data_IF_746872509060
#
_entry.id   IF_746872509060
#
_cell.length_a   1.000
_cell.length_b   1.000
_cell.length_c   1.000
_cell.angle_alpha   90.00
_cell.angle_beta   90.00
_cell.angle_gamma   90.00
#
_symmetry.space_group_name_H-M   'P 1'
#
loop_
_entity.id
_entity.type
_entity.pdbx_description
1 polymer ?
#
# COMPACT_ATOMS: atom_id res chain seq x y z
N UNK A 1 -58.82 -9.09 -19.78
CA UNK A 1 -58.10 -9.07 -18.56
C UNK A 1 -57.00 -10.02 -18.83
N UNK A 2 -55.26 -9.45 -19.12
CA UNK A 2 -54.12 -10.39 -19.03
C UNK A 2 -53.08 -9.44 -17.72
N UNK A 3 -53.44 -10.72 -16.53
CA UNK A 3 -52.60 -10.25 -15.64
C UNK A 3 -50.83 -10.21 -16.00
N UNK A 4 -50.27 -9.46 -15.87
CA UNK A 4 -48.21 -8.96 -15.69
C UNK A 4 -48.15 -9.81 -14.82
N UNK A 5 -47.17 -10.91 -14.87
CA UNK A 5 -46.60 -11.59 -14.19
C UNK A 5 -45.59 -10.50 -13.53
N UNK A 6 -45.21 -10.40 -12.09
CA UNK A 6 -44.24 -9.78 -11.39
C UNK A 6 -42.79 -10.03 -12.19
N UNK A 7 -42.08 -9.45 -12.60
CA UNK A 7 -39.99 -9.40 -12.39
C UNK A 7 -39.71 -10.24 -11.42
N UNK A 8 -39.16 -11.23 -11.44
CA UNK A 8 -38.24 -11.31 -10.81
C UNK A 8 -37.20 -10.62 -9.87
N UNK A 9 -37.10 -10.29 -8.39
CA UNK A 9 -36.38 -9.35 -8.02
C UNK A 9 -35.10 -9.73 -8.06
N UNK A 10 -34.16 -8.43 -9.08
CA UNK A 10 -32.99 -7.85 -9.29
C UNK A 10 -32.43 -8.22 -7.88
N UNK A 11 -31.67 -9.44 -8.13
CA UNK A 11 -30.18 -9.80 -6.82
C UNK A 11 -29.65 -8.17 -6.70
N UNK A 12 -29.78 -7.72 -5.63
CA UNK A 12 -28.17 -6.90 -5.09
C UNK A 12 -26.87 -7.73 -5.67
N UNK A 13 -26.25 -6.61 -6.23
CA UNK A 13 -24.97 -6.77 -6.48
C UNK A 13 -24.23 -6.25 -5.37
N UNK A 14 -23.85 -7.54 -4.92
CA UNK A 14 -22.61 -7.72 -3.59
C UNK A 14 -21.80 -6.10 -3.56
N UNK A 15 -21.69 -5.62 -3.21
CA UNK A 15 -21.62 -4.23 -2.63
C UNK A 15 -19.76 -4.53 -2.36
N UNK A 16 -19.14 -5.71 -2.30
CA UNK A 16 -18.12 -5.90 -1.49
C UNK A 16 -16.82 -5.55 -3.05
N UNK A 17 -16.02 -4.50 -2.46
CA UNK A 17 -15.01 -4.23 -3.79
C UNK A 17 -14.02 -5.71 -4.09
N UNK A 18 -14.08 -6.17 -5.70
CA UNK A 18 -13.16 -7.18 -5.83
C UNK A 18 -12.05 -7.02 -4.88
N UNK A 19 -11.40 -7.81 -4.36
CA UNK A 19 -10.02 -7.76 -3.99
C UNK A 19 -9.31 -8.58 -5.20
N UNK A 20 -8.40 -7.82 -5.78
CA UNK A 20 -7.04 -8.11 -6.68
C UNK A 20 -6.09 -8.62 -6.38
N UNK A 21 -4.98 -9.71 -6.76
CA UNK A 21 -4.17 -10.76 -6.35
C UNK A 21 -2.97 -10.12 -6.53
N UNK A 22 -1.85 -9.95 -6.00
CA UNK A 22 -0.88 -8.93 -6.57
C UNK A 22 -0.75 -9.23 -7.66
N UNK A 23 -0.34 -10.42 -8.34
CA UNK A 23 -0.20 -10.32 -10.05
C UNK A 23 -1.09 -9.80 -10.74
N UNK A 24 -2.32 -9.45 -10.67
CA UNK A 24 -3.52 -8.50 -11.32
C UNK A 24 -3.37 -7.21 -10.92
N UNK A 25 -2.07 -6.77 -9.89
CA UNK A 25 -1.68 -5.66 -9.95
C UNK A 25 -0.80 -5.22 -10.64
N UNK A 26 0.04 -6.01 -10.71
CA UNK A 26 1.14 -5.90 -11.90
C UNK A 26 1.96 -4.68 -11.12
N UNK A 27 2.64 -5.32 -9.90
CA UNK A 27 3.73 -4.35 -8.56
C UNK A 27 4.65 -4.04 -10.03
N UNK A 28 5.58 -2.48 -9.65
CA UNK A 28 6.62 -2.35 -10.80
C UNK A 28 7.95 -2.82 -10.36
N UNK A 29 8.53 -2.82 -11.16
CA UNK A 29 10.29 -3.62 -11.00
C UNK A 29 10.01 -5.42 -11.69
N UNK A 30 11.63 -5.27 -12.50
CA UNK A 30 12.18 -6.37 -12.84
C UNK A 30 11.34 -7.82 -12.49
N UNK A 31 11.78 -7.90 -10.66
CA UNK A 31 11.13 -8.64 -9.91
C UNK A 31 9.61 -9.60 -9.99
N UNK A 32 9.14 -8.77 -10.88
CA UNK A 32 7.48 -9.17 -11.01
C UNK A 32 6.72 -8.77 -12.83
N UNK A 33 8.30 -8.91 -13.43
CA UNK A 33 7.79 -9.40 -14.73
C UNK A 33 8.00 -11.07 -14.81
N UNK A 34 8.81 -11.76 -13.97
CA UNK A 34 8.58 -12.72 -13.84
C UNK A 34 7.82 -13.69 -12.94
N UNK A 35 7.12 -14.96 -13.18
CA UNK A 35 5.87 -15.35 -12.50
C UNK A 35 6.22 -16.88 -12.85
N UNK A 36 6.52 -17.77 -11.73
CA UNK A 36 6.16 -18.93 -11.46
C UNK A 36 4.60 -19.95 -11.08
N UNK A 37 4.47 -20.59 -12.12
CA UNK A 37 3.33 -21.62 -11.78
C UNK A 37 3.15 -22.40 -11.25
N UNK A 38 2.65 -22.88 -10.12
CA UNK A 38 2.90 -24.14 -9.17
C UNK A 38 1.81 -25.16 -9.20
N UNK A 39 1.96 -26.44 -9.64
CA UNK A 39 0.79 -27.27 -9.26
C UNK A 39 -0.18 -27.21 -8.14
N UNK A 40 -1.41 -27.48 -7.89
CA UNK A 40 -2.19 -27.09 -6.62
C UNK A 40 -1.79 -28.54 -6.23
N UNK A 41 -1.80 -28.85 -4.65
CA UNK A 41 -1.30 -29.82 -4.42
C UNK A 41 0.57 -30.43 -4.33
N UNK A 42 1.22 -29.90 -4.71
CA UNK A 42 2.51 -29.58 -5.14
C UNK A 42 3.20 -30.14 -3.75
N UNK A 43 3.73 -31.05 -3.36
CA UNK A 43 4.33 -31.32 -1.69
C UNK A 43 6.05 -31.06 -1.42
N UNK A 44 6.34 -30.08 -0.79
CA UNK A 44 7.76 -30.07 -1.00
C UNK A 44 8.72 -30.85 -0.26
N UNK A 45 8.12 -31.69 0.50
CA UNK A 45 8.97 -32.88 1.17
C UNK A 45 8.46 -34.19 0.12
N UNK A 46 8.23 -33.72 -1.28
CA UNK A 46 8.04 -35.03 -1.83
C UNK A 46 8.81 -34.63 -3.58
N UNK A 47 9.47 -33.62 -3.41
CA UNK A 47 10.41 -32.79 -4.43
C UNK A 47 11.76 -33.65 -4.22
N UNK A 48 12.46 -34.74 -4.61
CA UNK A 48 13.54 -35.74 -5.01
C UNK A 48 13.49 -36.17 -6.57
N UNK A 49 13.08 -35.32 -7.85
CA UNK A 49 13.57 -35.63 -9.13
C UNK A 49 15.28 -36.27 -9.10
N UNK A 50 15.22 -37.28 -8.98
CA UNK A 50 16.91 -37.42 -9.45
C UNK A 50 17.63 -36.98 -10.62
N UNK A 51 16.74 -36.35 -11.27
CA UNK A 51 17.57 -36.02 -13.13
C UNK A 51 17.91 -34.50 -12.36
N UNK A 52 17.36 -33.76 -11.49
CA UNK A 52 17.88 -32.31 -11.03
C UNK A 52 18.86 -31.89 -10.27
N UNK A 53 19.22 -31.41 -10.48
CA UNK A 53 20.72 -30.78 -9.50
C UNK A 53 19.99 -30.25 -8.10
N UNK A 54 20.94 -30.18 -7.20
CA UNK A 54 20.37 -29.83 -5.50
C UNK A 54 20.35 -28.31 -5.81
N UNK A 55 20.27 -27.47 -6.57
CA UNK A 55 19.60 -25.55 -7.11
C UNK A 55 18.59 -25.99 -7.37
N UNK A 56 17.84 -26.91 -8.49
CA UNK A 56 16.85 -26.99 -8.91
C UNK A 56 16.11 -27.86 -8.16
N UNK A 57 16.73 -28.67 -7.25
CA UNK A 57 15.20 -29.30 -6.02
C UNK A 57 15.28 -28.42 -4.86
N UNK A 58 16.00 -27.16 -4.49
CA UNK A 58 16.02 -26.26 -3.39
C UNK A 58 14.98 -25.57 -3.86
N UNK A 59 15.00 -24.92 -5.06
CA UNK A 59 13.98 -23.96 -6.12
C UNK A 59 12.94 -24.31 -6.00
N UNK A 60 12.46 -25.56 -6.27
CA UNK A 60 11.03 -26.07 -6.24
C UNK A 60 10.32 -26.36 -5.29
N UNK A 61 11.35 -26.85 -3.89
CA UNK A 61 10.97 -27.00 -3.14
C UNK A 61 10.46 -25.54 -2.38
N UNK A 62 10.94 -24.45 -2.85
CA UNK A 62 10.82 -22.95 -2.28
C UNK A 62 9.43 -22.71 -2.61
N UNK A 63 9.33 -22.95 -3.99
CA UNK A 63 8.42 -22.82 -4.93
C UNK A 63 7.13 -23.40 -4.34
N UNK A 64 6.87 -24.41 -4.09
CA UNK A 64 5.93 -25.75 -3.34
C UNK A 64 5.70 -25.00 -1.83
N UNK A 65 6.03 -24.64 -1.04
CA UNK A 65 5.95 -24.07 0.01
C UNK A 65 5.53 -22.28 -0.19
N UNK A 66 6.13 -21.89 -0.79
CA UNK A 66 5.73 -20.62 -0.91
C UNK A 66 3.98 -20.67 -1.98
N UNK A 67 4.19 -21.57 -2.70
CA UNK A 67 2.77 -21.50 -3.56
C UNK A 67 1.50 -21.13 -2.80
N UNK A 68 0.81 -21.60 -1.77
CA UNK A 68 -0.29 -21.28 -0.97
C UNK A 68 -0.25 -19.73 -0.69
N UNK A 69 0.74 -19.35 -0.65
CA UNK A 69 0.51 -17.36 -0.09
C UNK A 69 0.43 -16.52 -1.09
N UNK A 70 0.96 -16.96 -2.49
CA UNK A 70 0.26 -16.43 -3.94
C UNK A 70 -0.63 -16.87 -4.55
N UNK A 71 -1.79 -18.03 -4.09
CA UNK A 71 -2.69 -18.24 -5.01
C UNK A 71 -1.84 -19.57 -6.23
N UNK A 72 -0.69 -19.86 -5.89
CA UNK A 72 0.02 -20.93 -7.01
C UNK A 72 0.70 -20.35 -7.82
N UNK A 73 0.49 -18.84 -8.06
CA UNK A 73 1.65 -17.99 -8.78
C UNK A 73 2.41 -16.98 -8.07
N UNK A 74 3.83 -17.75 -8.16
CA UNK A 74 4.56 -17.26 -7.20
C UNK A 74 5.74 -15.92 -8.01
N UNK A 75 5.45 -14.91 -7.34
CA UNK A 75 6.55 -14.01 -8.63
C UNK A 75 8.23 -14.42 -8.12
N UNK A 76 8.96 -13.94 -8.58
CA UNK A 76 10.51 -14.06 -8.67
C UNK A 76 10.58 -13.17 -7.33
N UNK A 77 10.41 -11.90 -7.22
CA UNK A 77 10.55 -11.33 -5.84
C UNK A 77 10.04 -12.06 -4.23
N UNK A 78 9.01 -12.76 -4.52
CA UNK A 78 9.30 -14.03 -3.28
C UNK A 78 10.19 -14.87 -3.26
N UNK A 79 11.18 -15.34 -4.36
CA UNK A 79 11.71 -16.03 -4.07
C UNK A 79 12.99 -14.99 -3.47
N UNK A 80 13.20 -13.70 -3.75
CA UNK A 80 14.05 -12.71 -3.50
C UNK A 80 13.72 -12.62 -2.00
N UNK A 81 12.77 -12.58 -1.74
CA UNK A 81 12.28 -12.35 0.03
C UNK A 81 12.98 -13.68 0.40
N UNK A 82 12.50 -14.57 -0.17
CA UNK A 82 12.92 -16.16 0.97
C UNK A 82 14.41 -16.05 0.90
N UNK A 83 15.02 -15.32 0.31
CA UNK A 83 16.71 -15.19 0.10
C UNK A 83 17.32 -14.10 1.09
N UNK A 84 16.64 -13.20 1.22
CA UNK A 84 16.49 -11.97 2.29
C UNK A 84 16.13 -12.57 3.85
N UNK A 85 15.49 -12.91 3.93
CA UNK A 85 14.90 -14.08 5.08
C UNK A 85 15.94 -14.94 5.66
N UNK A 86 16.61 -15.65 4.95
CA UNK A 86 17.39 -16.72 5.01
C UNK A 86 19.13 -15.91 5.56
N UNK A 87 19.04 -14.72 5.19
CA UNK A 87 19.94 -14.35 6.01
C UNK A 87 19.94 -13.13 6.90
N UNK A 88 18.72 -13.61 7.77
CA UNK A 88 18.75 -12.89 9.16
C UNK A 88 17.96 -11.12 9.06
N UNK A 89 18.59 -10.95 7.98
CA UNK A 89 18.62 -9.23 7.80
C UNK A 89 17.50 -8.43 7.11
N UNK A 90 16.84 -7.99 7.11
CA UNK A 90 15.55 -7.12 6.30
C UNK A 90 16.52 -5.86 5.65
N UNK A 91 16.95 -6.01 4.84
CA UNK A 91 17.35 -4.16 4.41
C UNK A 91 16.38 -3.73 3.92
N UNK A 92 15.64 -2.87 4.47
CA UNK A 92 14.28 -1.40 4.45
C UNK A 92 14.81 -0.06 4.17
N UNK A 93 14.61 -0.34 3.33
CA UNK A 93 14.31 1.56 2.46
C UNK A 93 13.57 2.34 2.71
N UNK A 94 13.71 3.45 3.57
CA UNK A 94 12.73 4.06 4.29
C UNK A 94 12.18 5.50 3.31
N UNK A 95 12.95 5.32 2.05
CA UNK A 95 12.99 6.85 1.59
C UNK A 95 12.93 6.57 0.33
N UNK A 96 12.32 7.51 -0.76
CA UNK A 96 12.62 7.05 -2.27
C UNK A 96 14.10 7.85 -2.19
N UNK A 97 14.71 7.50 -3.44
CA UNK A 97 16.02 7.58 -4.08
C UNK A 97 17.02 7.44 -3.01
N UNK A 98 17.32 6.79 -1.52
CA UNK A 98 18.06 6.28 -0.80
C UNK A 98 18.78 5.37 -1.20
N UNK A 99 19.74 5.92 -1.07
CA UNK A 99 21.37 4.50 -1.81
C UNK A 99 21.66 3.45 -0.61
N UNK A 100 20.96 3.77 0.49
CA UNK A 100 21.52 2.80 1.97
C UNK A 100 19.97 2.66 2.22
N UNK A 101 19.98 0.78 2.73
CA UNK A 101 19.13 0.26 3.41
C UNK A 101 19.24 0.18 4.96
N UNK A 102 18.63 0.00 5.82
CA UNK A 102 18.62 -0.05 6.83
C UNK A 102 18.06 -1.27 7.22
N UNK A 103 19.65 -2.63 7.58
CA UNK A 103 19.12 -3.72 8.28
C UNK A 103 18.53 -3.78 9.55
N UNK A 104 17.49 -4.24 9.17
CA UNK A 104 16.44 -5.23 10.21
C UNK A 104 16.97 -6.37 11.04
N UNK A 105 17.26 -6.47 11.78
CA UNK A 105 17.49 -8.08 12.49
C UNK A 105 16.15 -8.46 12.66
N UNK A 106 15.80 -9.81 12.14
CA UNK A 106 14.80 -10.67 12.49
C UNK A 106 14.20 -10.99 13.28
N UNK A 107 15.85 -11.69 13.92
CA UNK A 107 15.76 -12.48 15.42
C UNK A 107 14.80 -11.15 16.06
N UNK A 108 14.83 -9.68 16.33
CA UNK A 108 14.52 -8.72 16.93
C UNK A 108 12.93 -8.89 16.71
N UNK A 109 12.34 -8.81 15.42
CA UNK A 109 11.35 -8.84 15.28
C UNK A 109 10.46 -10.05 15.90
N UNK A 110 10.98 -11.08 15.49
CA UNK A 110 10.70 -11.99 16.68
C UNK A 110 10.45 -12.09 18.12
N UNK A 111 11.55 -11.09 18.57
CA UNK A 111 11.72 -11.21 20.19
C UNK A 111 10.92 -9.82 20.38
N UNK A 112 10.70 -9.20 20.02
CA UNK A 112 9.63 -8.41 20.54
C UNK A 112 7.83 -8.58 19.79
N UNK A 113 7.58 -9.91 19.71
CA UNK A 113 6.72 -10.77 19.50
C UNK A 113 6.65 -11.77 20.35
N UNK A 114 6.08 -11.96 21.68
CA UNK A 114 5.86 -13.23 22.41
C UNK A 114 4.67 -14.57 21.66
N UNK A 115 6.04 -15.44 21.90
CA UNK A 115 5.14 -16.63 20.70
C UNK A 115 5.88 -16.67 19.56
N UNK A 116 6.23 -16.13 18.87
CA UNK A 116 6.36 -15.92 17.48
C UNK A 116 7.81 -17.14 17.32
N UNK A 117 7.49 -18.36 15.92
CA UNK A 117 8.80 -18.54 15.55
C UNK A 117 9.34 -18.00 14.35
N UNK A 118 10.28 -18.59 14.24
CA UNK A 118 11.26 -17.72 12.66
C UNK A 118 10.49 -18.14 11.86
N UNK A 119 9.61 -19.24 11.73
CA UNK A 119 8.49 -19.74 10.47
C UNK A 119 7.91 -18.96 10.46
N UNK A 120 7.03 -18.58 11.57
CA UNK A 120 5.79 -17.82 11.63
C UNK A 120 5.88 -16.22 11.43
N UNK A 121 7.35 -15.80 11.36
CA UNK A 121 7.97 -14.37 11.03
C UNK A 121 8.16 -14.79 9.20
N UNK A 122 8.94 -15.64 8.80
CA UNK A 122 8.80 -15.89 7.39
C UNK A 122 7.43 -15.67 6.44
N UNK A 123 6.58 -16.75 7.52
CA UNK A 123 4.92 -16.76 6.86
C UNK A 123 4.41 -15.84 6.62
N UNK A 124 4.67 -14.46 7.79
CA UNK A 124 3.89 -13.24 7.96
C UNK A 124 4.33 -12.48 6.86
N UNK A 125 6.00 -12.28 6.48
CA UNK A 125 5.90 -11.61 5.84
C UNK A 125 5.82 -12.04 4.31
N UNK A 126 6.10 -13.05 3.90
CA UNK A 126 5.50 -13.46 2.72
C UNK A 126 3.98 -13.58 2.52
N UNK A 127 3.25 -13.60 3.90
CA UNK A 127 1.47 -12.93 3.43
C UNK A 127 1.48 -11.21 3.00
N UNK A 128 2.13 -10.43 4.14
CA UNK A 128 2.19 -8.84 4.18
C UNK A 128 2.81 -8.63 2.45
N UNK A 129 3.73 -9.55 1.72
CA UNK A 129 4.27 -9.10 0.49
C UNK A 129 3.17 -9.05 -0.59
N UNK A 130 2.54 -10.64 -0.12
CA UNK A 130 1.39 -11.09 -1.34
C UNK A 130 0.40 -10.30 -1.24
N UNK A 131 0.29 -9.56 -0.20
CA UNK A 131 -1.54 -8.42 0.48
C UNK A 131 -0.43 -7.34 -0.39
N UNK A 132 0.15 -7.15 -0.75
CA UNK A 132 1.02 -5.83 -1.02
C UNK A 132 1.45 -4.77 -0.12
N UNK A 133 1.65 -5.12 1.03
CA UNK A 133 2.22 -4.63 1.91
C UNK A 133 3.54 -3.70 1.88
N UNK A 134 4.34 -4.44 0.92
CA UNK A 134 5.62 -3.73 0.89
C UNK A 134 6.24 -4.52 -0.40
N UNK A 135 6.86 -4.16 -1.09
CA UNK A 135 7.36 -4.59 -1.92
C UNK A 135 8.53 -4.91 -2.05
N UNK A 136 9.51 -6.09 -2.59
CA UNK A 136 10.78 -6.15 -3.13
C UNK A 136 11.47 -5.83 -4.37
N UNK A 137 12.08 -4.87 -4.57
CA UNK A 137 12.63 -4.24 -5.25
C UNK A 137 14.35 -4.89 -5.70
N UNK A 138 14.93 -5.55 -6.63
CA UNK A 138 16.54 -5.56 -6.19
C UNK A 138 17.13 -4.72 -6.86
N UNK A 139 18.19 -4.38 -6.11
CA UNK A 139 19.31 -2.92 -6.50
C UNK A 139 20.41 -4.33 -7.69
N UNK A 140 19.97 -3.31 -8.31
CA UNK A 140 21.31 -3.51 -9.63
C UNK A 140 22.27 -3.49 -9.00
N UNK A 141 22.84 -2.26 -8.56
CA UNK A 141 23.92 -2.13 -8.48
C UNK A 141 24.69 -2.67 -7.14
N UNK A 142 23.85 -3.38 -6.09
CA UNK A 142 24.73 -3.56 -5.00
C UNK A 142 24.50 -5.21 -4.66
N UNK A 143 23.83 -5.64 -6.20
CA UNK A 143 23.01 -6.69 -5.96
C UNK A 143 22.23 -7.60 -4.90
N UNK A 144 22.15 -6.86 -3.64
CA UNK A 144 21.22 -7.13 -2.80
C UNK A 144 19.73 -6.69 -2.95
N UNK A 145 18.88 -7.72 -2.87
CA UNK A 145 17.22 -7.30 -3.37
C UNK A 145 16.95 -6.24 -2.02
N UNK A 146 16.23 -5.39 -1.83
CA UNK A 146 15.47 -4.64 -0.82
C UNK A 146 13.97 -4.60 -0.79
N UNK A 147 13.71 -4.19 0.61
CA UNK A 147 12.50 -3.77 0.98
C UNK A 147 11.36 -2.81 0.80
N UNK A 148 10.87 -2.64 0.65
CA UNK A 148 10.18 -0.78 -0.31
C UNK A 148 8.92 -0.99 0.66
N UNK A 149 8.12 -0.47 1.93
CA UNK A 149 6.88 -0.45 2.26
C UNK A 149 5.92 0.43 1.04
N UNK A 150 4.76 -0.01 1.00
CA UNK A 150 3.57 0.44 0.31
C UNK A 150 3.09 1.43 0.74
N UNK A 151 2.80 2.67 0.67
CA UNK A 151 2.07 3.28 1.18
C UNK A 151 0.51 3.72 1.12
N UNK A 152 0.35 3.37 -0.19
CA UNK A 152 -0.57 2.70 -0.68
C UNK A 152 -0.74 1.94 -1.91
N UNK A 153 -1.37 0.74 -1.88
CA UNK A 153 -1.63 -0.24 -3.08
C UNK A 153 -2.38 0.07 -3.88
N UNK A 154 -2.60 0.08 -5.31
CA UNK A 154 -3.94 -0.24 -6.18
C UNK A 154 -5.00 -0.42 -5.60
N UNK A 155 -5.65 -0.22 -6.27
CA UNK A 155 -7.53 -0.94 -5.70
C UNK A 155 -8.02 -1.95 -7.30
N UNK A 156 -7.23 -1.46 -8.16
CA UNK A 156 -7.55 -1.75 -9.94
C UNK A 156 -6.34 -2.25 -10.68
N UNK A 157 -6.17 -3.11 -11.22
CA UNK A 157 -5.07 -3.11 -12.58
C UNK A 157 -4.48 -1.72 -13.16
N UNK A 158 -3.51 -1.56 -13.07
CA UNK A 158 -2.90 -0.61 -14.05
C UNK A 158 -2.47 0.92 -13.08
N UNK A 159 -3.93 0.33 -11.71
CA UNK A 159 -3.44 1.93 -10.79
C UNK A 159 -2.02 1.95 -10.48
N UNK A 160 -1.38 3.08 -9.48
CA UNK A 160 -0.48 3.45 -9.22
C UNK A 160 -0.03 3.04 -8.07
N UNK A 161 1.34 2.41 -8.22
CA UNK A 161 1.80 1.91 -6.44
C UNK A 161 2.17 3.36 -5.92
N UNK A 162 2.10 3.46 -4.75
CA UNK A 162 2.53 4.64 -4.04
C UNK A 162 3.52 4.26 -2.65
N UNK A 163 4.75 5.00 -2.21
CA UNK A 163 5.68 4.02 -1.30
C UNK A 163 5.83 4.67 -0.23
N UNK A 164 6.16 4.26 1.00
CA UNK A 164 6.50 4.99 2.05
C UNK A 164 7.81 5.94 1.59
N UNK A 165 7.80 7.14 2.33
CA UNK A 165 8.97 8.00 1.67
C UNK A 165 9.41 8.52 0.28
N UNK A 166 7.95 8.73 -0.71
CA UNK A 166 7.77 8.99 -1.71
C UNK A 166 7.26 10.82 -1.68
N UNK A 167 8.04 11.79 -1.74
CA UNK A 167 7.94 12.49 -2.10
C UNK A 167 6.65 13.49 -2.09
N UNK A 168 6.09 14.32 -1.01
CA UNK A 168 4.87 14.80 -0.88
C UNK A 168 3.65 13.66 -0.69
N UNK A 169 3.83 12.68 0.13
CA UNK A 169 3.41 11.68 0.49
C UNK A 169 3.24 11.81 1.97
N UNK A 170 4.42 11.92 2.59
CA UNK A 170 4.50 12.33 4.50
C UNK A 170 3.97 13.84 4.68
N UNK A 171 4.10 14.77 4.07
CA UNK A 171 3.51 16.11 3.79
C UNK A 171 2.28 16.41 3.86
N UNK A 172 1.71 15.28 3.78
CA UNK A 172 -0.09 15.18 3.68
C UNK A 172 -1.01 14.58 5.38
N UNK A 173 -0.02 14.37 6.83
CA UNK A 173 -0.98 13.90 7.71
C UNK A 173 -1.33 15.72 7.56
N UNK A 174 -2.70 15.98 7.98
CA UNK A 174 -3.67 17.47 7.89
C UNK A 174 -3.02 18.66 8.94
N UNK A 175 -2.21 18.93 8.12
CA UNK A 175 -1.64 20.54 9.15
C UNK A 175 -2.43 21.64 9.04
N UNK A 176 -3.45 22.09 9.31
CA UNK A 176 -4.14 23.01 9.02
C UNK A 176 -3.72 24.22 10.02
N UNK A 177 -3.16 25.69 9.31
CA UNK A 177 -2.31 26.53 9.50
C UNK A 177 -3.84 27.30 10.03
N UNK A 178 -3.68 27.75 11.33
CA UNK A 178 -4.42 28.68 12.19
C UNK A 178 -4.96 30.23 11.32
N UNK A 179 -4.05 30.74 11.12
CA UNK A 179 -3.75 31.55 9.80
C UNK A 179 -4.64 31.18 8.77
N UNK A 180 -5.11 30.23 8.02
CA UNK A 180 -6.26 29.86 7.18
C UNK A 180 -7.62 29.97 7.91
N UNK A 181 -8.28 30.10 9.02
CA UNK A 181 -9.16 29.95 9.46
C UNK A 181 -9.64 31.54 9.82
N UNK A 182 -8.53 32.73 9.72
CA UNK A 182 -8.64 34.37 10.22
C UNK A 182 -8.56 34.68 8.66
N UNK A 183 -8.00 34.00 7.67
CA UNK A 183 -7.86 34.37 6.14
C UNK A 183 -9.18 33.81 5.45
N UNK A 184 -9.85 33.02 5.19
CA UNK A 184 -10.64 32.39 4.52
C UNK A 184 -11.80 32.25 4.47
N UNK A 185 -13.01 32.09 4.02
CA UNK A 185 -14.45 32.54 3.83
C UNK A 185 -14.26 31.08 4.96
N UNK A 186 -15.32 30.36 5.82
CA UNK A 186 -15.44 29.25 7.07
C UNK A 186 -16.05 27.93 5.80
N UNK A 187 -16.52 28.18 4.57
CA UNK A 187 -16.84 27.78 3.69
C UNK A 187 -15.42 27.25 2.65
N UNK A 188 -14.66 27.87 2.61
CA UNK A 188 -13.69 27.70 1.76
C UNK A 188 -12.41 27.09 2.45
N UNK A 189 -12.24 27.51 3.53
CA UNK A 189 -11.37 26.66 4.97
C UNK A 189 -11.83 25.53 4.64
N UNK A 190 -13.28 24.77 5.20
CA UNK A 190 -13.90 23.74 5.14
C UNK A 190 -13.52 22.96 3.82
N UNK A 191 -13.47 23.30 2.67
CA UNK A 191 -12.90 23.09 1.49
C UNK A 191 -12.15 22.55 0.95
N UNK A 192 -10.98 23.28 2.26
CA UNK A 192 -9.41 22.98 2.10
C UNK A 192 -9.47 21.68 2.86
N UNK A 193 -9.82 22.05 3.90
CA UNK A 193 -9.45 20.88 5.03
C UNK A 193 -10.37 19.33 4.00
N UNK A 194 -11.52 19.65 3.52
CA UNK A 194 -12.14 18.42 2.73
C UNK A 194 -10.61 17.41 1.73
N UNK A 195 -10.31 18.50 0.96
CA UNK A 195 -9.31 18.44 -0.53
C UNK A 195 -7.84 17.75 0.76
N UNK A 196 -7.50 18.34 1.42
CA UNK A 196 -6.37 17.88 2.12
C UNK A 196 -6.41 16.41 3.06
N UNK A 197 -7.74 16.13 3.40
CA UNK A 197 -8.20 15.00 4.21
C UNK A 197 -8.16 13.84 2.98
N UNK A 198 -8.87 13.98 1.99
CA UNK A 198 -8.73 12.92 0.65
C UNK A 198 -7.52 13.39 -0.04
N UNK A 199 -6.65 14.33 -0.28
CA UNK A 199 -5.25 13.84 -0.38
C UNK A 199 -4.30 13.12 0.45
N UNK A 200 -4.62 13.29 2.09
CA UNK A 200 -3.87 12.59 2.93
C UNK A 200 -4.33 10.87 2.62
N UNK A 201 -5.24 11.25 2.28
CA UNK A 201 -5.96 9.65 2.08
C UNK A 201 -5.85 9.00 0.85
N UNK A 202 -4.79 9.96 0.11
CA UNK A 202 -4.18 9.41 -1.30
C UNK A 202 -5.38 9.24 -2.11
N UNK A 203 -6.42 9.95 -2.03
CA UNK A 203 -7.87 9.53 -2.76
C UNK A 203 -8.34 10.89 -3.82
N UNK A 204 -9.03 10.89 -4.87
CA UNK A 204 -9.30 12.34 -5.38
C UNK A 204 -10.53 12.92 -4.80
N UNK A 205 -10.56 14.23 -3.76
CA UNK A 205 -11.84 14.68 -3.45
C UNK A 205 -12.94 14.80 -4.41
N UNK A 206 -14.04 14.50 -4.53
CA UNK A 206 -15.06 14.40 -5.30
C UNK A 206 -16.05 15.75 -4.81
N UNK A 207 -16.24 16.65 -5.47
CA UNK A 207 -17.20 17.58 -5.97
C UNK A 207 -18.93 16.98 -5.65
N UNK A 208 -19.14 16.11 -6.59
CA UNK A 208 -20.46 15.43 -5.74
C UNK A 208 -20.49 14.71 -4.33
N UNK A 209 -19.46 14.24 -3.72
CA UNK A 209 -19.50 13.58 -2.39
C UNK A 209 -19.54 15.31 -1.76
N UNK A 210 -18.70 16.05 -1.49
CA UNK A 210 -18.78 17.21 -1.15
C UNK A 210 -20.07 17.91 -0.91
N UNK A 211 -21.13 18.14 -2.09
CA UNK A 211 -21.61 18.77 -2.40
C UNK A 211 -23.02 18.47 -1.35
N UNK A 212 -22.93 17.06 -1.02
CA UNK A 212 -23.95 16.69 -0.14
C UNK A 212 -23.86 17.10 1.33
N UNK A 213 -22.85 17.92 1.59
CA UNK A 213 -22.42 18.35 2.84
C UNK A 213 -23.67 19.25 3.15
N UNK A 214 -23.88 19.79 4.18
CA UNK A 214 -24.85 20.49 5.00
C UNK A 214 -23.97 21.52 4.66
N UNK A 215 -24.80 23.17 4.23
CA UNK A 215 -24.08 23.73 3.82
C UNK A 215 -23.62 24.11 2.44
N UNK A 216 -22.84 23.57 1.54
CA UNK A 216 -22.13 23.00 0.74
C UNK A 216 -23.42 23.51 -0.31
N UNK A 217 -24.59 23.38 -0.34
CA UNK A 217 -25.71 23.14 -1.39
C UNK A 217 -25.21 23.15 -3.24
N UNK A 218 -25.05 21.73 -3.21
CA UNK A 218 -24.97 20.77 -4.15
C UNK A 218 -23.87 21.19 -5.01
N UNK A 219 -23.70 20.37 -6.16
CA UNK A 219 -22.27 19.72 -6.65
C UNK A 219 -21.70 21.38 -7.57
N UNK A 220 -22.22 21.73 -7.99
CA UNK A 220 -21.90 23.68 -8.57
C UNK A 220 -21.17 24.08 -7.88
N UNK A 221 -21.76 24.11 -6.87
CA UNK A 221 -21.03 25.37 -5.49
C UNK A 221 -19.79 24.58 -4.75
N UNK A 222 -19.77 23.42 -4.68
CA UNK A 222 -18.67 22.16 -4.18
C UNK A 222 -17.76 22.56 -5.20
N UNK A 223 -17.75 22.37 -6.85
CA UNK A 223 -16.57 22.89 -7.55
C UNK A 223 -16.25 23.95 -7.47
N UNK A 224 -17.57 25.12 -6.76
CA UNK A 224 -16.60 27.00 -6.72
C UNK A 224 -15.42 26.45 -5.56
N UNK A 225 -16.00 26.20 -4.25
CA UNK A 225 -15.29 26.11 -3.02
C UNK A 225 -13.90 25.61 -3.64
N UNK A 226 -13.94 24.56 -4.17
CA UNK A 226 -13.02 23.55 -4.40
C UNK A 226 -11.97 24.20 -5.56
N UNK A 227 -12.29 25.31 -6.17
CA UNK A 227 -11.46 26.31 -6.71
C UNK A 227 -11.02 27.35 -5.62
N UNK A 228 -11.91 28.21 -4.98
CA UNK A 228 -11.54 28.84 -4.45
C UNK A 228 -10.22 28.27 -3.08
N UNK A 229 -10.41 27.16 -3.08
CA UNK A 229 -9.73 26.12 -2.35
C UNK A 229 -8.10 26.05 -2.98
N UNK A 230 -8.41 25.69 -3.61
CA UNK A 230 -6.68 25.74 -4.75
C UNK A 230 -6.05 26.87 -4.95
N UNK A 231 -7.14 27.79 -5.33
CA UNK A 231 -6.39 29.13 -5.43
C UNK A 231 -5.88 30.07 -4.58
N UNK A 232 -6.46 29.62 -3.02
CA UNK A 232 -5.74 30.25 -1.80
C UNK A 232 -4.27 29.64 -1.59
N UNK A 233 -4.12 28.30 -2.01
CA UNK A 233 -2.57 27.97 -1.76
C UNK A 233 -2.45 26.87 -0.63
N UNK A 234 -3.47 27.32 0.03
CA UNK A 234 -3.46 26.28 1.90
C UNK A 234 -3.51 24.79 1.08
N UNK A 235 -4.20 24.46 0.02
CA UNK A 235 -4.20 23.13 -0.47
C UNK A 235 -2.60 22.51 -0.46
N UNK A 236 -1.95 23.13 -0.92
CA UNK A 236 -0.48 22.81 -1.40
C UNK A 236 0.26 23.05 -0.23
N UNK A 237 0.23 23.68 0.31
CA UNK A 237 1.50 24.29 1.56
C UNK A 237 1.41 22.96 2.82
N UNK A 238 2.67 22.97 2.31
CA UNK A 238 3.50 21.87 2.97
C UNK A 238 3.79 22.51 4.88
N UNK A 239 3.33 21.49 5.31
CA UNK A 239 3.48 21.94 6.68
C UNK A 239 4.73 22.11 7.35
N UNK A 240 5.08 22.58 8.50
CA UNK A 240 6.55 22.86 8.74
C UNK A 240 7.19 21.99 9.77
N UNK A 241 8.65 22.02 10.13
CA UNK A 241 9.56 20.57 10.52
C UNK A 241 8.99 20.52 11.82
N UNK A 242 8.75 21.26 12.90
CA UNK A 242 8.15 21.01 14.30
C UNK A 242 7.35 21.61 15.10
N UNK A 243 6.10 21.54 14.70
CA UNK A 243 4.83 22.16 14.81
C UNK A 243 5.46 23.18 16.40
N UNK A 244 5.45 24.63 15.88
CA UNK A 244 5.68 25.24 17.37
C UNK A 244 3.45 26.04 17.87
N UNK A 245 2.89 25.36 18.71
CA UNK A 245 1.53 26.05 18.82
C UNK A 245 1.12 27.02 17.83
N UNK A 246 -0.18 26.38 17.39
CA UNK A 246 -0.84 27.29 16.59
C UNK A 246 -1.73 26.36 15.46
N UNK A 247 -1.72 24.75 15.07
CA UNK A 247 -1.85 23.99 13.85
C UNK A 247 -2.49 22.91 14.79
N UNK A 248 -3.90 22.28 13.42
CA UNK A 248 -4.93 21.65 13.98
C UNK A 248 -3.96 19.93 13.33
N UNK A 249 -2.92 19.25 14.11
CA UNK A 249 -1.89 18.74 13.50
C UNK A 249 -2.54 16.60 14.04
N UNK A 250 -2.60 16.25 13.29
CA UNK A 250 -3.27 14.49 13.72
C UNK A 250 -1.71 14.00 13.69
N UNK A 251 -0.38 14.13 13.80
CA UNK A 251 0.58 13.38 14.52
C UNK A 251 0.46 12.70 15.91
N UNK A 252 0.87 11.73 16.00
CA UNK A 252 0.94 11.31 17.30
C UNK A 252 2.40 11.32 17.88
N UNK A 253 2.97 11.81 19.08
CA UNK A 253 4.26 11.48 19.17
C UNK A 253 5.21 10.61 18.88
N UNK A 254 4.69 9.39 18.60
CA UNK A 254 5.66 8.52 18.09
C UNK A 254 6.28 8.55 16.84
N UNK A 255 5.76 9.51 15.76
CA UNK A 255 6.16 9.53 14.56
C UNK A 255 7.78 10.15 14.00
N UNK A 256 7.69 10.83 15.31
CA UNK A 256 9.22 11.71 15.36
C UNK A 256 10.61 10.86 16.06
N UNK A 257 10.52 9.69 16.03
CA UNK A 257 11.11 8.99 17.04
C UNK A 257 12.19 8.11 15.64
#
# INVERSE_FOLDING_TARGET
>A
MGRKKPGKPRRPRSSIPRQYTLQELQPPGVAYDEWYQVERGMDASKVDDPRLGPEAIDLMRRLALLAPSYDHVVPRAALLLDTIIDTGQLPVISQDGATEATLVPIGKVASERPGMSAADVRESLHTLHAHGAFLVIPDEEHGVPLIRFVAKKPTEPGGTWHFQGEPGLSTRQVCMPTEMWDELPTDVAAAVGFIRAHKAQLSEPDPEVYGTHAGVNGTRHARKLFAAARASGYVEYAGCDACPAGHLCTRTAEDDA
#
